data_IF_456543945000
#
_entry.id   IF_456543945000
#
_cell.length_a   1.000
_cell.length_b   1.000
_cell.length_c   1.000
_cell.angle_alpha   90.00
_cell.angle_beta   90.00
_cell.angle_gamma   90.00
#
_symmetry.space_group_name_H-M   'P 1'
#
loop_
_entity.id
_entity.type
_entity.pdbx_description
1 polymer ?
#
# COMPACT_ATOMS: atom_id res chain seq x y z
N UNK A 1 26.23 27.34 -0.22
CA UNK A 1 25.44 28.26 -1.09
C UNK A 1 26.43 29.64 -0.45
N UNK A 2 27.80 30.23 -1.10
CA UNK A 2 28.19 31.78 -0.64
C UNK A 2 27.35 33.06 -1.21
N UNK A 3 26.69 33.50 -0.50
CA UNK A 3 26.04 34.63 -0.73
C UNK A 3 26.57 35.97 0.07
N UNK A 4 26.49 37.09 -0.95
CA UNK A 4 27.04 38.62 -0.46
C UNK A 4 25.99 38.43 0.34
N UNK A 5 26.41 38.97 2.44
CA UNK A 5 25.70 39.46 3.13
C UNK A 5 24.72 40.57 2.86
N UNK A 6 25.02 41.46 1.93
CA UNK A 6 24.57 42.98 1.75
C UNK A 6 23.61 42.28 1.02
N UNK A 7 22.97 41.10 0.86
CA UNK A 7 21.86 40.24 -0.53
C UNK A 7 20.75 39.71 0.34
N UNK A 8 21.14 39.85 1.97
CA UNK A 8 20.11 38.65 2.57
C UNK A 8 19.90 39.74 3.80
N UNK A 9 18.38 40.39 3.69
CA UNK A 9 17.29 40.70 4.50
C UNK A 9 17.73 40.17 5.94
N UNK A 10 18.64 39.90 6.64
CA UNK A 10 18.88 39.49 8.43
C UNK A 10 18.28 40.25 8.99
N UNK A 11 16.60 40.53 8.96
CA UNK A 11 15.91 41.02 10.16
C UNK A 11 16.11 39.92 11.33
N UNK A 12 16.80 40.25 12.20
CA UNK A 12 16.97 38.68 13.38
C UNK A 12 16.21 39.61 14.71
N UNK A 13 15.52 38.64 14.56
CA UNK A 13 14.15 39.03 16.15
C UNK A 13 14.90 36.92 16.83
N UNK A 14 15.51 36.81 18.01
CA UNK A 14 15.15 35.51 18.28
C UNK A 14 14.00 34.57 17.93
N UNK A 15 13.00 34.70 17.61
CA UNK A 15 11.71 34.06 17.04
C UNK A 15 11.38 33.96 15.83
N UNK A 16 12.30 34.55 14.77
CA UNK A 16 12.03 34.44 13.60
C UNK A 16 12.95 33.65 12.86
N UNK A 17 12.12 32.61 12.41
CA UNK A 17 13.12 31.38 11.39
C UNK A 17 13.06 31.77 9.64
N UNK A 18 12.92 32.78 10.10
CA UNK A 18 12.55 32.70 8.36
C UNK A 18 13.89 33.89 7.87
N UNK A 19 14.88 34.16 6.70
CA UNK A 19 15.51 34.62 6.22
C UNK A 19 15.03 34.88 4.73
N UNK A 20 14.78 36.75 4.42
CA UNK A 20 15.14 37.10 3.15
C UNK A 20 16.00 37.13 2.18
N UNK A 21 15.79 36.97 0.58
CA UNK A 21 16.91 37.37 0.14
C UNK A 21 16.88 38.17 -0.89
N UNK A 22 17.37 39.28 -1.47
CA UNK A 22 17.12 40.13 -2.55
C UNK A 22 16.75 39.85 -3.61
N UNK A 23 17.29 38.17 -3.97
CA UNK A 23 16.76 37.37 -5.17
C UNK A 23 16.32 35.97 -4.57
N UNK A 24 15.25 35.64 -4.40
CA UNK A 24 14.41 34.74 -3.67
C UNK A 24 14.29 33.21 -5.41
N UNK A 25 14.43 34.32 -6.21
CA UNK A 25 14.06 32.81 -7.55
C UNK A 25 15.22 32.43 -7.77
N UNK A 26 16.20 33.17 -7.97
CA UNK A 26 17.73 32.91 -8.39
C UNK A 26 18.56 31.04 -7.17
N UNK A 27 17.51 31.57 -6.09
CA UNK A 27 18.06 31.00 -4.80
C UNK A 27 17.34 29.50 -5.24
N UNK A 28 15.94 29.72 -5.63
CA UNK A 28 15.05 28.75 -5.55
C UNK A 28 15.54 28.11 -6.98
N UNK A 29 15.88 28.72 -7.61
CA UNK A 29 15.94 28.22 -8.99
C UNK A 29 17.28 26.82 -8.56
N UNK A 30 18.60 27.68 -7.57
CA UNK A 30 19.80 26.77 -7.97
C UNK A 30 19.61 25.52 -6.80
N UNK A 31 18.72 25.94 -5.94
CA UNK A 31 18.00 24.75 -4.90
C UNK A 31 16.99 23.52 -5.84
N UNK A 32 16.30 24.37 -6.50
CA UNK A 32 15.34 22.99 -7.45
C UNK A 32 16.02 22.34 -8.17
N UNK A 33 17.49 22.84 -9.04
CA UNK A 33 18.10 22.48 -10.04
C UNK A 33 19.19 21.21 -9.04
N UNK A 34 19.83 21.68 -8.20
CA UNK A 34 20.52 20.50 -6.95
C UNK A 34 19.79 19.65 -6.88
N UNK A 35 18.59 19.93 -6.16
CA UNK A 35 17.54 18.78 -5.60
C UNK A 35 17.21 17.61 -7.00
N UNK A 36 16.68 18.25 -7.98
CA UNK A 36 16.54 17.61 -9.09
C UNK A 36 17.80 16.92 -9.65
N UNK A 37 19.08 17.18 -9.46
CA UNK A 37 20.35 16.63 -10.21
C UNK A 37 20.54 15.41 -8.87
N UNK A 38 20.42 15.89 -7.44
CA UNK A 38 20.50 14.54 -6.88
C UNK A 38 19.43 13.48 -6.95
N UNK A 39 18.23 13.78 -7.06
CA UNK A 39 17.33 12.63 -6.97
C UNK A 39 17.10 12.42 -8.91
N UNK A 40 18.06 13.04 -9.84
CA UNK A 40 18.11 12.51 -10.92
C UNK A 40 19.37 11.50 -11.07
N UNK A 41 20.20 12.11 -10.67
CA UNK A 41 22.07 10.99 -10.46
C UNK A 41 21.74 9.68 -9.63
N UNK A 42 20.37 9.74 -9.01
CA UNK A 42 19.17 8.41 -8.50
C UNK A 42 18.56 7.83 -9.58
N UNK A 43 19.02 7.40 -10.64
CA UNK A 43 17.63 7.20 -11.38
C UNK A 43 17.61 5.49 -10.95
N UNK A 44 16.38 5.88 -9.89
CA UNK A 44 15.47 4.45 -9.66
C UNK A 44 14.48 3.75 -10.24
N UNK A 45 14.49 4.01 -11.35
CA UNK A 45 13.11 3.74 -13.00
C UNK A 45 14.11 2.63 -13.58
N UNK A 46 13.73 1.65 -13.36
CA UNK A 46 14.38 0.93 -14.39
C UNK A 46 13.84 1.12 -15.56
N UNK A 47 14.66 1.50 -16.70
CA UNK A 47 13.84 1.88 -18.28
C UNK A 47 13.24 -0.03 -18.58
N UNK A 48 12.12 -0.10 -18.42
CA UNK A 48 12.04 -1.18 -19.16
C UNK A 48 11.93 -1.34 -20.93
N UNK A 49 12.78 -1.55 -21.19
CA UNK A 49 12.58 -1.76 -22.67
C UNK A 49 12.02 -3.31 -23.13
N UNK A 50 10.97 -2.50 -23.64
CA UNK A 50 10.05 -3.70 -24.18
C UNK A 50 10.72 -3.79 -25.89
N UNK A 51 11.13 -4.54 -25.47
CA UNK A 51 11.59 -5.72 -26.91
C UNK A 51 10.47 -5.99 -27.84
N UNK A 52 10.32 -5.39 -28.66
CA UNK A 52 9.25 -5.23 -29.76
C UNK A 52 9.35 -6.74 -30.77
N UNK A 53 9.42 -7.90 -29.69
CA UNK A 53 9.40 -8.85 -31.29
C UNK A 53 8.20 -8.76 -32.09
N UNK A 54 7.90 -8.58 -33.07
CA UNK A 54 7.51 -8.73 -34.22
C UNK A 54 7.39 -10.66 -34.46
N UNK A 55 6.47 -10.70 -33.77
CA UNK A 55 5.52 -11.62 -33.60
C UNK A 55 4.26 -12.00 -34.32
N UNK A 56 4.27 -12.55 -35.72
CA UNK A 56 2.67 -12.47 -36.75
C UNK A 56 1.49 -13.25 -35.54
N UNK A 57 0.89 -12.80 -34.87
CA UNK A 57 -0.78 -13.33 -34.34
C UNK A 57 -1.87 -13.18 -35.15
N UNK A 58 -1.66 -12.81 -36.40
CA UNK A 58 -2.97 -13.19 -37.08
C UNK A 58 -4.26 -14.21 -36.74
N UNK A 59 -4.13 -14.59 -35.52
CA UNK A 59 -5.36 -15.42 -35.05
C UNK A 59 -5.92 -15.30 -33.71
N UNK A 60 -7.04 -15.78 -33.47
CA UNK A 60 -7.55 -15.65 -32.03
C UNK A 60 -8.44 -14.77 -31.80
N UNK A 61 -9.32 -14.34 -31.96
CA UNK A 61 -10.57 -13.25 -31.78
C UNK A 61 -11.73 -14.15 -30.83
N UNK A 62 -11.79 -13.30 -29.74
CA UNK A 62 -13.35 -13.54 -28.71
C UNK A 62 -12.76 -14.58 -27.67
N UNK A 63 -13.21 -13.55 -26.32
CA UNK A 63 -14.55 -13.38 -25.95
C UNK A 63 -14.13 -12.48 -24.62
N UNK A 64 -14.90 -11.51 -24.75
CA UNK A 64 -16.21 -10.64 -23.71
C UNK A 64 -15.69 -10.65 -22.36
N UNK A 65 -15.55 -9.37 -21.25
CA UNK A 65 -15.75 -9.45 -20.27
C UNK A 65 -17.31 -8.99 -19.96
N UNK A 66 -17.83 -9.07 -19.52
CA UNK A 66 -19.16 -8.71 -19.09
C UNK A 66 -19.33 -6.95 -18.55
N UNK A 67 -19.63 -6.36 -19.00
CA UNK A 67 -19.99 -4.78 -18.02
C UNK A 67 -20.89 -4.95 -17.18
N UNK A 68 -20.79 -4.64 -15.92
CA UNK A 68 -21.62 -4.20 -14.79
C UNK A 68 -21.36 -3.09 -14.27
N UNK A 69 -21.93 -1.78 -14.65
CA UNK A 69 -22.67 -1.06 -13.25
C UNK A 69 -23.18 0.54 -14.58
N UNK A 70 -24.36 0.67 -14.42
CA UNK A 70 -25.24 1.68 -14.40
C UNK A 70 -25.17 3.06 -13.45
N UNK A 71 -25.34 3.79 -13.79
CA UNK A 71 -25.52 5.49 -13.28
C UNK A 71 -24.11 6.01 -12.76
N UNK A 72 -23.82 6.99 -13.33
CA UNK A 72 -23.52 8.35 -13.03
C UNK A 72 -23.62 9.42 -13.93
N UNK A 73 -24.15 9.83 -14.50
CA UNK A 73 -24.29 11.08 -15.43
C UNK A 73 -23.85 12.34 -14.36
N UNK A 74 -23.09 13.62 -14.99
CA UNK A 74 -22.81 14.62 -14.59
C UNK A 74 -23.43 15.58 -16.19
N UNK A 75 -24.34 16.39 -15.62
CA UNK A 75 -24.97 17.31 -15.93
C UNK A 75 -24.51 18.21 -17.22
N UNK A 76 -25.05 18.86 -17.96
CA UNK A 76 -24.01 19.53 -19.38
C UNK A 76 -23.83 21.16 -18.17
N UNK A 77 -22.96 21.71 -18.76
CA UNK A 77 -23.28 23.06 -18.58
C UNK A 77 -22.46 24.29 -20.17
N UNK A 78 -23.35 24.67 -20.87
CA UNK A 78 -22.70 25.93 -21.50
C UNK A 78 -21.55 26.25 -21.66
N UNK A 79 -20.88 25.90 -23.07
CA UNK A 79 -20.67 27.23 -23.96
C UNK A 79 -19.63 28.27 -23.59
N UNK A 80 -18.86 29.01 -23.89
CA UNK A 80 -18.54 29.72 -24.74
C UNK A 80 -17.49 29.95 -25.43
N UNK A 81 -16.91 30.15 -26.82
CA UNK A 81 -15.92 30.15 -27.81
C UNK A 81 -14.58 30.74 -27.39
N UNK A 82 -13.72 30.39 -27.93
CA UNK A 82 -12.53 31.52 -28.73
C UNK A 82 -11.19 30.83 -29.59
N UNK A 83 -11.54 31.25 -30.64
CA UNK A 83 -11.03 30.06 -31.71
C UNK A 83 -9.94 30.40 -32.02
N UNK A 84 -9.39 29.89 -33.50
CA UNK A 84 -8.02 29.90 -34.03
C UNK A 84 -6.92 29.23 -34.26
N UNK A 85 -5.93 28.07 -34.55
CA UNK A 85 -5.96 28.25 -35.93
C UNK A 85 -4.89 27.14 -36.22
N UNK A 86 -5.70 25.74 -37.04
CA UNK A 86 -5.03 25.34 -38.20
C UNK A 86 -3.66 25.18 -38.46
N UNK A 87 -3.06 24.34 -39.26
CA UNK A 87 -3.01 23.05 -40.17
C UNK A 87 -2.13 22.11 -39.65
N UNK A 88 -1.53 20.73 -40.39
CA UNK A 88 -2.90 20.33 -41.60
C UNK A 88 -2.69 18.52 -41.84
N UNK A 89 -3.95 17.52 -41.49
CA UNK A 89 -5.00 18.05 -42.97
C UNK A 89 -4.08 17.15 -43.94
N UNK A 90 -4.84 15.83 -44.01
CA UNK A 90 -5.66 15.23 -45.50
C UNK A 90 -6.61 14.48 -45.03
N UNK A 91 -8.03 14.55 -45.90
CA UNK A 91 -8.96 13.42 -45.60
C UNK A 91 -9.52 13.16 -47.28
N UNK A 92 -10.25 12.16 -47.83
CA UNK A 92 -11.26 11.99 -48.32
C UNK A 92 -12.58 10.40 -48.10
N UNK A 93 -13.67 10.70 -47.66
CA UNK A 93 -14.78 10.86 -48.13
C UNK A 93 -15.46 9.47 -48.88
N UNK A 94 -16.35 9.25 -48.12
CA UNK A 94 -17.96 9.06 -48.58
C UNK A 94 -18.86 8.35 -47.80
N UNK A 95 -19.88 8.49 -47.80
CA UNK A 95 -21.57 8.61 -47.05
C UNK A 95 -21.78 7.05 -46.54
N UNK A 96 -22.46 7.32 -45.48
CA UNK A 96 -23.05 6.30 -45.04
C UNK A 96 -24.77 5.75 -45.60
N UNK A 97 -25.83 5.31 -45.98
CA UNK A 97 -26.83 4.76 -45.76
C UNK A 97 -26.77 3.48 -44.62
N UNK A 98 -27.74 3.45 -44.14
CA UNK A 98 -28.34 3.05 -42.43
C UNK A 98 -29.27 2.01 -43.22
N UNK A 99 -29.16 0.63 -42.79
CA UNK A 99 -30.42 -0.71 -43.19
C UNK A 99 -29.71 -1.84 -41.91
N UNK A 100 -29.67 -1.79 -41.10
CA UNK A 100 -29.15 -2.59 -40.36
C UNK A 100 -30.55 -3.61 -39.31
N UNK A 101 -31.49 -3.05 -39.51
CA UNK A 101 -32.95 -3.94 -38.78
C UNK A 101 -33.61 -4.95 -39.59
N UNK A 102 -33.40 -5.36 -40.86
CA UNK A 102 -34.28 -6.00 -41.57
C UNK A 102 -32.83 -7.32 -41.91
N UNK A 103 -31.90 -7.58 -41.18
CA UNK A 103 -31.18 -8.96 -42.12
C UNK A 103 -30.62 -9.62 -39.87
N UNK A 104 -31.10 -9.19 -38.71
CA UNK A 104 -31.28 -9.80 -37.89
C UNK A 104 -32.60 -10.59 -37.56
N UNK A 105 -33.89 -10.39 -37.96
CA UNK A 105 -34.87 -11.21 -37.98
C UNK A 105 -34.50 -12.73 -39.01
N UNK A 106 -33.48 -12.51 -39.61
CA UNK A 106 -33.26 -13.75 -40.74
C UNK A 106 -32.75 -14.98 -39.95
N UNK A 107 -31.74 -14.50 -38.91
CA UNK A 107 -30.35 -15.43 -38.66
C UNK A 107 -31.36 -16.12 -37.31
N UNK A 108 -32.38 -15.49 -36.77
CA UNK A 108 -32.91 -16.40 -35.46
C UNK A 108 -34.23 -17.34 -35.88
N UNK A 109 -34.66 -17.52 -37.13
CA UNK A 109 -35.70 -18.60 -37.60
C UNK A 109 -34.77 -20.24 -38.04
N UNK A 110 -33.57 -20.29 -37.50
CA UNK A 110 -33.08 -21.84 -38.20
C UNK A 110 -32.27 -22.17 -36.98
N UNK A 111 -32.75 -22.69 -36.08
CA UNK A 111 -32.15 -24.06 -35.41
C UNK A 111 -33.15 -25.36 -35.26
N UNK A 112 -32.88 -26.24 -35.27
CA UNK A 112 -33.78 -27.53 -35.47
C UNK A 112 -33.44 -28.18 -33.66
N UNK A 113 -34.83 -28.36 -33.37
CA UNK A 113 -34.63 -29.50 -32.08
C UNK A 113 -33.54 -31.00 -32.38
N UNK A 114 -32.61 -30.54 -31.24
CA UNK A 114 -32.03 -32.05 -30.95
C UNK A 114 -31.41 -31.72 -29.62
N UNK A 115 -32.17 -33.02 -28.98
CA UNK A 115 -31.79 -33.71 -27.24
C UNK A 115 -30.30 -33.34 -26.74
N UNK A 116 -30.20 -32.38 -26.19
CA UNK A 116 -28.73 -32.15 -25.27
C UNK A 116 -28.41 -33.37 -24.20
N UNK A 117 -27.88 -34.85 -24.69
CA UNK A 117 -27.83 -35.47 -23.28
C UNK A 117 -26.09 -35.04 -22.94
N UNK A 118 -26.28 -34.96 -21.44
CA UNK A 118 -25.49 -34.59 -20.97
C UNK A 118 -24.41 -36.04 -20.63
N UNK A 119 -23.12 -35.70 -21.20
CA UNK A 119 -22.04 -37.04 -21.21
C UNK A 119 -21.44 -36.93 -19.46
N UNK A 120 -21.98 -38.17 -18.94
CA UNK A 120 -21.73 -38.19 -17.21
C UNK A 120 -20.49 -39.50 -17.59
N UNK A 121 -19.12 -39.04 -16.69
CA UNK A 121 -17.73 -39.45 -16.91
C UNK A 121 -16.82 -40.03 -17.87
N UNK A 122 -15.53 -38.92 -17.62
CA UNK A 122 -14.37 -39.86 -18.17
C UNK A 122 -13.51 -38.98 -17.71
N UNK A 123 -12.67 -39.04 -16.41
CA UNK A 123 -11.66 -38.50 -15.55
C UNK A 123 -10.49 -37.38 -16.46
N UNK A 124 -11.51 -36.44 -15.93
CA UNK A 124 -10.49 -35.07 -16.00
C UNK A 124 -9.59 -34.92 -15.15
N UNK A 125 -8.56 -35.53 -15.19
CA UNK A 125 -6.91 -34.97 -14.76
C UNK A 125 -7.05 -33.54 -15.03
N UNK A 126 -7.52 -32.69 -14.21
CA UNK A 126 -6.90 -31.10 -13.56
C UNK A 126 -5.73 -31.21 -13.22
N UNK A 127 -5.03 -31.54 -14.76
CA UNK A 127 -2.98 -30.72 -14.58
C UNK A 127 -4.01 -29.35 -13.95
N UNK A 128 -2.91 -29.40 -12.53
CA UNK A 128 -2.63 -28.19 -11.89
C UNK A 128 -1.64 -27.91 -12.75
N UNK A 129 -2.31 -26.58 -13.49
CA UNK A 129 -0.75 -26.09 -13.97
C UNK A 129 -0.32 -25.44 -13.22
N UNK A 130 0.81 -25.98 -12.39
CA UNK A 130 1.62 -25.69 -11.78
C UNK A 130 2.29 -24.16 -12.15
N UNK A 131 1.67 -23.18 -11.88
CA UNK A 131 2.38 -22.23 -12.10
C UNK A 131 3.72 -22.71 -11.41
N UNK A 132 4.91 -22.74 -12.44
CA UNK A 132 6.53 -22.41 -11.99
C UNK A 132 6.36 -21.07 -11.91
N UNK A 133 5.94 -21.28 -10.48
CA UNK A 133 7.02 -19.78 -9.63
C UNK A 133 8.82 -20.42 -10.06
N UNK A 134 9.01 -19.95 -11.17
CA UNK A 134 10.31 -19.83 -11.28
C UNK A 134 11.08 -19.42 -9.64
N UNK A 135 10.93 -20.70 -8.92
CA UNK A 135 11.94 -20.32 -7.48
C UNK A 135 13.08 -20.37 -7.85
N UNK A 136 13.99 -19.25 -8.85
CA UNK A 136 15.31 -19.32 -9.48
C UNK A 136 16.09 -18.63 -7.93
N UNK A 137 16.90 -19.25 -7.74
CA UNK A 137 17.65 -18.85 -6.49
C UNK A 137 16.95 -18.61 -5.00
N UNK A 138 17.28 -19.66 -4.08
CA UNK A 138 17.41 -19.41 -2.35
C UNK A 138 18.52 -18.48 -1.95
N UNK A 139 18.30 -16.93 -2.15
CA UNK A 139 18.78 -16.23 -1.95
C UNK A 139 18.83 -16.56 0.02
N UNK A 140 20.28 -16.73 0.48
CA UNK A 140 19.92 -17.26 1.70
C UNK A 140 19.48 -15.71 2.78
N UNK A 141 18.25 -16.51 3.18
CA UNK A 141 17.84 -15.39 4.59
C UNK A 141 18.69 -16.13 5.59
N UNK A 142 18.76 -15.22 6.61
CA UNK A 142 19.00 -15.59 7.99
C UNK A 142 18.46 -14.56 8.50
N UNK A 143 18.43 -15.28 10.16
CA UNK A 143 18.16 -14.34 11.27
C UNK A 143 19.23 -13.94 11.86
N UNK A 144 19.71 -13.08 12.59
CA UNK A 144 20.52 -12.03 13.28
C UNK A 144 19.73 -11.79 14.93
N UNK A 145 20.58 -12.65 15.50
CA UNK A 145 20.09 -12.37 17.08
C UNK A 145 18.29 -12.45 17.52
N UNK A 146 17.41 -13.09 16.35
CA UNK A 146 16.00 -12.83 16.63
C UNK A 146 15.61 -11.40 16.78
N UNK A 147 16.30 -10.61 15.36
CA UNK A 147 16.07 -9.08 15.32
C UNK A 147 16.25 -8.49 14.15
N UNK A 148 17.07 -9.05 13.14
CA UNK A 148 17.27 -8.62 11.95
C UNK A 148 17.24 -9.92 11.27
N UNK A 149 16.83 -9.24 9.57
CA UNK A 149 17.01 -10.58 8.69
C UNK A 149 17.70 -10.21 7.71
N UNK A 150 18.36 -10.76 7.64
CA UNK A 150 19.89 -10.55 6.53
C UNK A 150 19.89 -11.13 5.20
N UNK A 151 19.59 -10.48 3.81
CA UNK A 151 19.32 -11.44 3.21
C UNK A 151 20.19 -10.62 1.98
N UNK A 152 21.11 -10.81 0.50
CA UNK A 152 21.93 -11.10 0.05
C UNK A 152 21.03 -10.57 -1.64
N UNK A 153 21.26 -9.35 -1.91
CA UNK A 153 20.84 -8.98 -3.17
C UNK A 153 21.65 -8.62 -4.57
N UNK A 154 21.68 -8.48 -5.33
CA UNK A 154 22.38 -7.93 -6.73
C UNK A 154 23.41 -6.92 -6.12
N UNK A 155 22.90 -6.02 -5.71
CA UNK A 155 23.98 -5.12 -5.44
C UNK A 155 24.63 -4.79 -3.58
N UNK A 156 24.49 -5.72 -3.19
CA UNK A 156 25.07 -6.49 -1.96
C UNK A 156 24.59 -6.67 -0.90
N UNK A 157 24.23 -6.77 0.46
CA UNK A 157 23.74 -7.11 1.42
C UNK A 157 22.70 -5.97 1.87
N UNK A 158 21.28 -6.94 2.42
CA UNK A 158 20.62 -5.64 2.93
C UNK A 158 20.02 -6.68 4.35
N UNK A 159 20.01 -5.31 5.08
CA UNK A 159 19.76 -5.51 6.78
C UNK A 159 18.54 -5.48 7.40
N UNK A 160 17.21 -5.85 7.16
CA UNK A 160 16.27 -5.21 7.78
C UNK A 160 15.32 -5.70 9.20
N UNK A 161 14.75 -4.43 9.75
CA UNK A 161 14.79 -4.63 11.37
C UNK A 161 13.30 -5.48 11.48
N UNK A 162 13.40 -7.15 12.06
CA UNK A 162 11.88 -7.86 11.91
C UNK A 162 10.93 -6.77 12.49
N UNK A 163 10.80 -6.41 13.45
CA UNK A 163 9.95 -5.57 14.07
C UNK A 163 9.34 -4.69 13.58
N UNK A 164 10.84 -3.33 13.47
CA UNK A 164 9.84 -2.36 12.47
C UNK A 164 9.40 -2.57 11.41
N UNK A 165 9.89 -3.82 10.14
CA UNK A 165 9.01 -3.78 9.00
C UNK A 165 7.75 -4.19 9.65
N UNK A 166 7.53 -5.47 10.33
CA UNK A 166 6.00 -5.66 10.63
C UNK A 166 5.71 -4.99 11.22
N UNK A 167 6.11 -3.62 11.71
CA UNK A 167 4.74 -2.66 11.92
C UNK A 167 4.80 -1.46 11.30
N UNK A 168 5.56 -1.50 10.22
CA UNK A 168 5.43 -0.93 8.94
C UNK A 168 3.80 -1.56 8.10
N UNK A 169 4.51 -2.61 8.29
CA UNK A 169 2.89 -3.42 7.16
C UNK A 169 1.86 -3.37 7.85
N UNK A 170 1.84 -4.08 9.06
CA UNK A 170 0.38 -3.88 10.30
C UNK A 170 -0.33 -2.10 10.20
N UNK A 171 0.67 -1.28 10.04
CA UNK A 171 0.36 0.42 10.01
C UNK A 171 -0.61 0.80 8.85
N UNK A 172 0.07 -0.38 7.49
CA UNK A 172 -0.75 0.22 5.98
C UNK A 172 -1.61 -0.25 6.22
N UNK A 173 -1.42 -1.91 6.45
CA UNK A 173 -2.89 -2.67 6.58
C UNK A 173 -3.78 -2.40 7.60
N UNK A 174 -3.74 -1.43 8.53
CA UNK A 174 -4.73 -1.24 9.13
C UNK A 174 -5.36 0.09 9.22
N UNK A 175 -4.57 1.18 7.94
CA UNK A 175 -4.86 2.07 7.31
C UNK A 175 -5.73 1.89 6.34
N UNK A 176 -5.38 0.82 5.38
CA UNK A 176 -5.82 0.15 4.30
C UNK A 176 -7.66 0.12 4.51
N UNK A 177 -7.40 -1.06 5.44
CA UNK A 177 -9.02 -1.61 6.01
C UNK A 177 -9.54 -0.41 6.50
N UNK A 178 -9.29 0.51 7.59
CA UNK A 178 -9.97 2.03 7.63
C UNK A 178 -10.64 2.54 6.71
N UNK A 179 -9.98 2.49 5.07
CA UNK A 179 -10.35 3.19 3.87
C UNK A 179 -11.49 2.36 3.20
N UNK A 180 -11.41 0.88 3.14
CA UNK A 180 -12.10 0.12 2.23
C UNK A 180 -13.29 -0.47 3.41
N UNK A 181 -13.54 0.00 4.47
CA UNK A 181 -14.26 -0.97 5.33
C UNK A 181 -14.93 -2.19 5.36
N UNK A 182 -13.43 -2.88 5.00
CA UNK A 182 -13.89 -3.91 5.40
C UNK A 182 -13.02 -4.98 6.39
N UNK A 183 -13.58 -5.03 7.24
CA UNK A 183 -13.20 -5.22 8.64
C UNK A 183 -12.85 -7.33 8.57
N UNK A 184 -11.40 -7.53 9.13
CA UNK A 184 -11.24 -8.70 9.04
C UNK A 184 -10.65 -9.04 10.66
N UNK A 185 -12.22 -9.48 11.03
CA UNK A 185 -12.29 -9.83 12.53
C UNK A 185 -12.37 -11.80 12.62
N UNK A 186 -11.41 -12.22 13.72
CA UNK A 186 -11.70 -13.43 14.14
C UNK A 186 -12.61 -13.47 15.50
N UNK A 187 -13.97 -14.27 15.74
CA UNK A 187 -14.78 -14.55 16.43
C UNK A 187 -13.54 -15.30 17.65
N UNK A 188 -14.42 -14.49 18.96
CA UNK A 188 -13.29 -15.39 20.25
C UNK A 188 -14.52 -16.22 20.69
N UNK A 189 -13.80 -17.57 21.37
CA UNK A 189 -14.38 -18.99 20.93
C UNK A 189 -15.29 -18.23 22.64
N UNK A 190 -14.72 -17.83 23.56
CA UNK A 190 -15.54 -17.05 24.46
C UNK A 190 -15.35 -15.54 24.63
N UNK A 191 -16.10 -14.92 24.66
CA UNK A 191 -16.28 -13.31 24.32
C UNK A 191 -15.66 -12.49 26.12
N UNK A 192 -14.46 -11.66 26.13
CA UNK A 192 -13.91 -11.67 27.30
C UNK A 192 -14.40 -10.11 27.43
N UNK A 193 -14.88 -10.01 28.77
CA UNK A 193 -14.98 -8.85 29.61
C UNK A 193 -14.27 -8.02 30.42
N UNK A 194 -13.73 -6.91 29.74
CA UNK A 194 -12.72 -5.63 30.17
C UNK A 194 -13.70 -4.24 30.80
N UNK A 195 -13.01 -4.23 32.20
CA UNK A 195 -13.17 -3.15 32.72
C UNK A 195 -12.46 -2.03 32.71
N UNK A 196 -12.44 -0.77 32.08
CA UNK A 196 -12.25 0.37 31.98
C UNK A 196 -12.28 1.24 33.02
N UNK A 197 -11.38 2.06 32.96
CA UNK A 197 -11.72 3.36 33.52
C UNK A 197 -12.40 4.40 33.24
N UNK A 198 -13.35 5.20 33.55
CA UNK A 198 -14.32 5.85 32.89
C UNK A 198 -13.86 7.07 31.50
N UNK A 199 -12.52 7.82 31.58
CA UNK A 199 -11.98 8.31 30.40
C UNK A 199 -11.58 7.48 29.33
N UNK A 200 -11.25 6.58 29.69
CA UNK A 200 -10.83 5.32 28.83
C UNK A 200 -12.06 4.60 28.00
N UNK A 201 -13.21 4.54 29.12
CA UNK A 201 -14.61 4.13 28.14
C UNK A 201 -15.19 4.68 26.89
N UNK A 202 -14.96 6.23 27.24
CA UNK A 202 -15.37 7.29 26.74
C UNK A 202 -14.69 7.60 25.51
N UNK A 203 -13.05 7.27 25.87
CA UNK A 203 -12.67 7.33 24.46
C UNK A 203 -12.66 6.18 23.84
N UNK A 204 -12.56 4.77 24.56
CA UNK A 204 -13.10 3.53 23.55
C UNK A 204 -14.44 3.85 22.66
N UNK A 205 -15.30 4.63 23.18
CA UNK A 205 -16.90 4.61 23.02
C UNK A 205 -16.63 5.74 21.35
N UNK A 206 -15.73 6.92 21.42
CA UNK A 206 -15.22 7.92 20.54
C UNK A 206 -14.72 6.75 19.24
N UNK A 207 -13.58 5.84 20.00
CA UNK A 207 -13.00 5.14 18.77
C UNK A 207 -13.52 4.26 18.33
N UNK A 208 -14.73 3.46 18.70
CA UNK A 208 -15.20 2.32 18.12
C UNK A 208 -15.18 2.32 16.87
N UNK A 209 -15.44 3.44 16.26
CA UNK A 209 -15.38 3.22 14.77
C UNK A 209 -14.46 2.72 13.83
N UNK A 210 -12.97 3.14 14.44
CA UNK A 210 -12.15 3.19 14.08
C UNK A 210 -11.40 1.33 14.30
N UNK A 211 -11.61 1.10 15.72
CA UNK A 211 -11.67 -0.28 16.27
C UNK A 211 -12.31 -1.81 15.15
N UNK A 212 -13.57 -1.21 15.27
CA UNK A 212 -14.39 -2.44 14.06
C UNK A 212 -13.67 -2.59 13.02
N UNK A 213 -13.43 -1.21 12.13
CA UNK A 213 -12.76 -0.91 11.08
C UNK A 213 -11.30 -1.89 10.74
N UNK A 214 -10.40 -2.19 12.11
CA UNK A 214 -9.48 -3.09 11.81
C UNK A 214 -9.41 -4.41 12.00
N UNK A 215 -10.85 -4.43 12.56
CA UNK A 215 -11.33 -6.12 13.19
C UNK A 215 -11.34 -6.22 14.74
N UNK A 216 -11.27 -5.15 15.60
CA UNK A 216 -11.79 -5.42 16.76
C UNK A 216 -13.52 -5.66 17.18
N UNK A 217 -13.98 -6.14 17.25
CA UNK A 217 -15.23 -6.45 18.00
C UNK A 217 -15.93 -6.24 19.33
N UNK A 218 -16.15 -4.84 19.51
CA UNK A 218 -16.43 -4.64 20.64
C UNK A 218 -18.15 -4.42 20.89
N UNK A 219 -18.43 -4.44 22.03
CA UNK A 219 -19.97 -4.60 22.45
C UNK A 219 -19.67 -3.51 23.85
N UNK A 220 -20.29 -2.47 24.02
CA UNK A 220 -20.29 -1.43 25.07
C UNK A 220 -21.44 -2.11 26.13
N UNK A 221 -20.85 -2.39 27.24
CA UNK A 221 -22.05 -3.28 28.41
C UNK A 221 -21.79 -2.43 29.72
N UNK A 222 -22.62 -2.10 30.45
CA UNK A 222 -23.16 -1.67 31.48
C UNK A 222 -22.29 -0.19 31.63
N UNK A 223 -21.65 0.56 32.70
CA UNK A 223 -21.42 2.08 32.67
C UNK A 223 -20.28 2.05 32.26
N UNK A 224 -18.72 1.16 32.67
CA UNK A 224 -17.19 1.12 32.63
C UNK A 224 -17.21 -0.16 32.09
N UNK A 225 -17.88 -1.30 31.50
CA UNK A 225 -17.19 -2.58 30.68
C UNK A 225 -17.65 -2.61 29.35
N UNK A 226 -16.92 -3.40 28.60
CA UNK A 226 -16.50 -3.67 27.38
C UNK A 226 -16.47 -5.07 27.32
N UNK A 227 -17.33 -5.49 26.10
CA UNK A 227 -17.36 -7.24 25.85
C UNK A 227 -16.45 -7.37 24.65
N UNK A 228 -15.66 -7.98 24.52
CA UNK A 228 -14.53 -8.29 23.46
C UNK A 228 -15.00 -9.36 22.64
N UNK A 229 -16.04 -9.21 21.45
CA UNK A 229 -16.15 -10.64 21.22
C UNK A 229 -14.86 -11.04 20.10
N UNK A 230 -14.69 -9.96 19.33
CA UNK A 230 -13.69 -10.58 18.35
C UNK A 230 -12.54 -9.71 18.06
N UNK A 231 -11.35 -10.53 17.79
CA UNK A 231 -10.24 -9.10 17.38
C UNK A 231 -9.75 -9.62 16.12
N UNK A 232 -8.19 -8.46 15.34
CA UNK A 232 -7.90 -8.85 13.90
C UNK A 232 -7.11 -10.44 14.54
N UNK A 233 -6.86 -10.60 13.27
CA UNK A 233 -6.15 -11.69 13.02
C UNK A 233 -4.54 -11.58 13.14
N UNK A 234 -3.95 -10.57 13.31
CA UNK A 234 -2.47 -10.10 13.75
C UNK A 234 -2.60 -10.08 15.47
N UNK A 235 -3.62 -10.51 16.47
CA UNK A 235 -3.82 -10.22 17.80
C UNK A 235 -3.23 -12.00 18.22
N UNK A 236 -2.02 -12.15 18.92
CA UNK A 236 -2.32 -13.32 19.45
C UNK A 236 -2.98 -14.08 20.50
N UNK A 237 -3.47 -15.15 20.21
CA UNK A 237 -4.17 -15.85 21.25
C UNK A 237 -3.43 -15.82 22.67
N UNK A 238 -4.70 -15.60 23.86
CA UNK A 238 -3.83 -15.24 25.17
C UNK A 238 -3.90 -13.83 25.61
N UNK A 239 -3.35 -12.40 24.64
CA UNK A 239 -3.43 -11.55 25.06
C UNK A 239 -3.93 -10.33 24.67
N UNK A 240 -5.05 -10.69 23.92
CA UNK A 240 -6.75 -9.94 23.33
C UNK A 240 -7.28 -9.13 24.13
N UNK A 241 -7.36 -9.30 25.42
CA UNK A 241 -7.91 -8.04 26.39
C UNK A 241 -7.02 -6.79 26.56
N UNK A 242 -5.84 -7.27 26.98
CA UNK A 242 -4.46 -6.69 26.99
C UNK A 242 -4.27 -6.06 26.01
N UNK A 243 -4.23 -6.24 25.03
CA UNK A 243 -3.37 -5.23 23.31
C UNK A 243 -5.12 -3.85 23.51
N UNK A 244 -6.15 -4.34 23.91
CA UNK A 244 -6.56 -2.89 23.72
C UNK A 244 -6.63 -1.99 24.62
N UNK A 245 -5.91 -2.49 26.04
CA UNK A 245 -5.92 -1.33 26.99
C UNK A 245 -4.69 -0.23 26.77
N UNK A 246 -3.41 -1.58 25.85
CA UNK A 246 -2.13 -1.53 25.53
C UNK A 246 -2.55 -0.43 24.29
N UNK A 247 -3.52 -0.58 23.08
CA UNK A 247 -3.59 0.74 22.42
C UNK A 247 -4.30 1.95 22.66
N UNK A 248 -5.42 1.83 23.49
CA UNK A 248 -5.98 2.99 24.37
C UNK A 248 -4.89 3.89 25.23
N UNK A 249 -3.74 3.07 25.82
CA UNK A 249 -2.87 3.61 26.52
C UNK A 249 -1.12 4.23 25.80
N UNK A 250 -1.02 3.41 24.28
CA UNK A 250 -0.49 4.02 23.43
C UNK A 250 -1.10 5.25 22.82
N UNK A 251 -2.14 5.08 22.26
CA UNK A 251 -3.48 6.47 21.87
C UNK A 251 -3.41 7.96 22.50
N UNK A 252 -3.05 7.94 23.85
CA UNK A 252 -3.40 8.97 24.58
C UNK A 252 -1.66 9.45 24.47
N UNK A 253 -0.65 8.90 24.77
CA UNK A 253 0.60 9.02 25.09
C UNK A 253 0.96 9.71 23.84
N UNK A 254 0.71 9.16 22.51
CA UNK A 254 0.20 10.15 21.41
C UNK A 254 -0.44 11.16 20.79
N UNK A 255 -1.31 11.36 21.44
CA UNK A 255 -1.59 12.13 21.55
C UNK A 255 -1.48 13.76 22.39
N UNK A 256 -0.55 13.05 23.32
CA UNK A 256 -0.04 14.44 23.59
C UNK A 256 1.08 15.14 23.34
N UNK A 257 2.04 13.84 22.80
CA UNK A 257 3.00 14.17 22.13
C UNK A 257 2.88 14.97 20.60
N UNK A 258 2.04 14.56 20.06
CA UNK A 258 1.73 14.80 18.14
C UNK A 258 0.20 14.93 18.47
N UNK A 259 -0.20 16.11 17.75
CA UNK A 259 -1.56 16.36 17.10
C UNK A 259 -1.81 15.55 15.83
N UNK A 260 -1.59 14.07 16.19
CA UNK A 260 -1.93 13.30 14.60
C UNK A 260 -3.70 13.21 15.13
N UNK A 261 -3.82 13.00 13.95
CA UNK A 261 -5.46 12.37 13.04
C UNK A 261 -6.03 11.13 14.11
N UNK A 262 -7.17 11.28 14.72
CA UNK A 262 -7.33 10.25 15.63
C UNK A 262 -7.35 8.38 14.65
N UNK A 263 -7.14 8.70 13.49
CA UNK A 263 -7.21 7.49 12.72
C UNK A 263 -5.83 7.10 12.70
N UNK A 264 -4.98 8.25 12.09
CA UNK A 264 -3.33 7.75 12.13
C UNK A 264 -3.10 7.40 13.42
N UNK A 265 -3.13 7.66 14.44
CA UNK A 265 -2.61 7.45 16.24
C UNK A 265 -3.26 6.36 16.13
N UNK A 266 -4.74 5.40 15.81
CA UNK A 266 -5.00 4.32 16.11
C UNK A 266 -4.16 3.59 15.41
N UNK A 267 -4.09 3.71 14.36
CA UNK A 267 -2.97 3.11 13.04
C UNK A 267 -2.20 2.34 13.53
N UNK A 268 -1.29 3.72 14.08
CA UNK A 268 0.22 3.55 15.30
C UNK A 268 0.13 2.76 15.79
N UNK A 269 -0.41 3.55 17.35
CA UNK A 269 -0.82 2.29 18.19
C UNK A 269 -0.83 0.92 18.31
N UNK A 270 -1.70 0.32 17.58
CA UNK A 270 -1.94 -1.07 16.66
C UNK A 270 -0.95 -1.61 16.52
N UNK A 271 -0.24 -1.04 15.82
CA UNK A 271 1.07 -1.76 14.64
C UNK A 271 2.06 -1.84 15.58
N UNK A 272 2.36 -1.10 16.69
CA UNK A 272 3.16 -1.05 17.53
C UNK A 272 2.95 -2.29 18.97
N UNK A 273 1.79 -2.52 18.99
CA UNK A 273 1.15 -3.42 20.29
C UNK A 273 1.01 -5.01 19.72
N UNK A 274 0.45 -5.07 18.45
CA UNK A 274 0.14 -6.19 17.85
C UNK A 274 1.52 -6.60 16.68
N UNK A 275 2.51 -5.92 16.38
CA UNK A 275 3.73 -6.35 16.24
C UNK A 275 4.65 -7.11 16.66
N UNK A 276 5.31 -8.29 15.88
CA UNK A 276 6.16 -8.74 16.49
C UNK A 276 7.17 -8.42 17.15
N UNK A 277 7.01 -9.56 18.64
CA UNK A 277 8.13 -9.14 19.77
C UNK A 277 9.38 -9.19 19.47
N UNK A 278 10.65 -7.93 19.94
CA UNK A 278 11.98 -8.05 19.72
C UNK A 278 12.65 -9.59 20.33
N UNK A 279 13.07 -10.02 19.67
CA UNK A 279 13.75 -11.74 20.29
C UNK A 279 12.72 -12.88 19.64
N UNK A 280 12.00 -12.66 19.24
CA UNK A 280 10.94 -13.73 18.70
C UNK A 280 11.28 -14.28 17.21
N UNK A 281 11.64 -15.37 17.34
CA UNK A 281 12.56 -16.28 16.32
C UNK A 281 11.39 -16.71 14.82
N UNK A 282 11.63 -16.44 13.77
CA UNK A 282 11.15 -16.61 12.34
C UNK A 282 11.66 -17.62 11.69
N UNK A 283 10.55 -18.40 11.19
CA UNK A 283 10.94 -19.12 10.04
C UNK A 283 11.58 -19.18 9.02
N UNK A 284 12.06 -19.59 8.07
CA UNK A 284 12.22 -19.25 6.72
C UNK A 284 10.75 -18.40 6.07
N UNK A 285 10.34 -18.97 5.93
CA UNK A 285 8.99 -18.88 4.70
C UNK A 285 8.19 -17.95 5.74
N UNK A 286 8.45 -17.56 6.97
CA UNK A 286 7.53 -16.31 7.53
C UNK A 286 8.75 -15.35 7.47
N UNK A 287 10.10 -15.18 6.95
CA UNK A 287 10.96 -14.58 6.64
C UNK A 287 10.72 -14.00 5.14
N UNK A 288 10.36 -14.93 4.87
CA UNK A 288 10.39 -14.43 3.04
C UNK A 288 8.78 -13.28 2.74
N UNK A 289 7.95 -14.10 3.70
CA UNK A 289 6.31 -13.43 3.74
C UNK A 289 6.35 -12.09 4.49
N UNK A 290 7.38 -11.64 5.58
CA UNK A 290 7.50 -10.36 5.56
C UNK A 290 8.35 -10.16 5.19
N UNK A 291 9.21 -10.07 4.43
CA UNK A 291 10.10 -9.23 3.38
C UNK A 291 8.81 -8.88 2.18
N UNK A 292 8.02 -9.69 1.38
CA UNK A 292 7.24 -10.12 0.34
C UNK A 292 6.60 -8.84 0.65
N UNK A 293 5.39 -8.64 1.91
CA UNK A 293 4.58 -7.94 2.72
C UNK A 293 5.10 -6.56 2.79
N UNK A 294 6.55 -6.05 3.28
CA UNK A 294 7.47 -5.19 3.41
C UNK A 294 7.51 -4.29 1.83
N UNK A 295 7.76 -5.45 1.28
CA UNK A 295 7.80 -4.82 0.09
C UNK A 295 6.19 -4.71 -0.44
N UNK A 296 5.26 -5.07 -0.43
CA UNK A 296 3.85 -4.27 -1.06
C UNK A 296 3.59 -3.77 -0.62
N UNK A 297 4.32 -2.75 1.01
CA UNK A 297 3.72 -1.18 1.29
C UNK A 297 4.41 -0.36 0.24
N UNK A 298 3.53 1.20 1.01
CA UNK A 298 3.60 2.20 -0.39
C UNK A 298 4.68 2.64 -0.03
N UNK A 299 5.62 2.78 1.29
CA UNK A 299 6.84 3.62 2.02
C UNK A 299 7.56 2.31 3.03
N UNK A 300 8.39 1.43 2.21
CA UNK A 300 8.78 0.17 3.19
C UNK A 300 10.14 0.53 4.00
N UNK A 301 10.59 1.81 3.41
CA UNK A 301 12.09 2.07 3.92
C UNK A 301 11.97 2.66 5.96
N UNK A 302 10.64 3.53 5.93
CA UNK A 302 10.82 4.36 7.03
C UNK A 302 9.07 3.41 7.90
N UNK A 303 9.79 3.57 9.26
CA UNK A 303 8.28 3.33 10.01
C UNK A 303 7.37 3.78 10.46
N UNK A 304 5.95 3.65 10.73
CA UNK A 304 4.94 5.31 11.46
C UNK A 304 5.64 6.08 12.35
N UNK A 305 6.73 5.79 13.09
CA UNK A 305 7.46 6.36 13.99
C UNK A 305 8.56 6.86 13.68
N UNK A 306 9.08 6.99 12.43
CA UNK A 306 10.09 7.86 11.50
C UNK A 306 11.52 6.94 12.16
N UNK A 307 11.80 5.48 12.28
CA UNK A 307 12.78 4.83 12.37
C UNK A 307 13.11 4.42 10.61
N UNK A 308 14.58 4.01 10.60
CA UNK A 308 14.48 2.89 9.18
C UNK A 308 14.02 1.64 9.55
N UNK A 309 13.45 1.13 8.23
CA UNK A 309 13.13 -0.23 8.74
C UNK A 309 14.25 -1.56 7.96
N UNK A 310 14.74 -0.88 6.68
CA UNK A 310 16.07 -1.49 5.48
C UNK A 310 17.36 -0.33 6.19
N UNK A 311 18.42 -1.18 5.87
CA UNK A 311 19.00 -0.42 5.21
C UNK A 311 20.36 -1.30 4.47
N UNK A 312 20.51 -0.64 3.71
CA UNK A 312 21.61 -1.55 2.27
C UNK A 312 23.09 -1.34 2.19
N UNK A 313 23.75 -2.25 2.71
CA UNK A 313 25.22 -2.52 1.99
C UNK A 313 25.60 -2.39 1.16
N UNK A 314 26.20 -1.81 0.23
CA UNK A 314 26.73 -1.92 -1.31
C UNK A 314 27.95 -2.98 -1.39
N UNK A 315 28.27 -3.73 -2.18
CA UNK A 315 29.61 -4.07 -2.29
C UNK A 315 30.67 -3.57 -1.94
N UNK A 316 30.63 -2.08 -2.84
CA UNK A 316 31.67 -1.02 -2.93
C UNK A 316 31.85 -0.85 -1.28
N UNK A 317 30.66 -0.80 -0.69
CA UNK A 317 31.04 -0.08 0.94
C UNK A 317 31.70 -1.24 1.82
N UNK A 318 31.48 -2.11 1.39
CA UNK A 318 31.88 -3.43 2.22
C UNK A 318 33.31 -3.48 1.45
N UNK A 319 33.75 -3.73 0.67
CA UNK A 319 35.20 -3.73 0.01
C UNK A 319 36.05 -2.32 0.83
N UNK A 320 35.07 -1.15 0.66
CA UNK A 320 35.97 -0.29 1.41
C UNK A 320 36.21 -0.51 2.86
N UNK A 321 35.35 -0.93 3.64
CA UNK A 321 35.53 -1.83 4.75
C UNK A 321 36.41 -2.40 5.32
N UNK A 322 36.99 -3.30 3.83
CA UNK A 322 37.67 -4.31 4.30
C UNK A 322 39.13 -3.78 3.45
N UNK A 323 39.29 -2.37 3.23
CA UNK A 323 40.26 -2.31 2.31
C UNK A 323 40.89 -2.73 1.11
N UNK A 324 39.85 -3.37 0.65
CA UNK A 324 39.72 -3.68 -0.96
C UNK A 324 39.52 -2.57 -2.13
N UNK A 325 40.02 -2.55 -3.54
CA UNK A 325 40.13 -1.31 -3.95
C UNK A 325 38.63 -2.20 -5.08
#
# INVERSE_FOLDING_TARGET
IEVDPHKVDINVHPSKMEVKFADEQSIYRIVISVVRKALGGNDITPTVEFQRQTNDFSSLRHSAIPRFYSDLQPKQSSSLDFAKQNQSATFSNEEIPFDLNSKLDQIFSKTPDNEIVLPVDTQTQFQHGTRDIEAQDGKAIWQLHNKYILTQIRSGLMIIDQHVAHERILYERALTRMNNAVPSSQQLLFPQTIQLGAGDYTLTKDLLPFLNSIGFETKLFGKNTIVLEGVPPEVKAGTEANILQDILDEFKNNQLRVKLDARDNIAKSFSCKAAIKAGERLSETEMRSLIDQLFGTSMPYVCPHGRPVLIKLSLAELDRRFFRT
#
